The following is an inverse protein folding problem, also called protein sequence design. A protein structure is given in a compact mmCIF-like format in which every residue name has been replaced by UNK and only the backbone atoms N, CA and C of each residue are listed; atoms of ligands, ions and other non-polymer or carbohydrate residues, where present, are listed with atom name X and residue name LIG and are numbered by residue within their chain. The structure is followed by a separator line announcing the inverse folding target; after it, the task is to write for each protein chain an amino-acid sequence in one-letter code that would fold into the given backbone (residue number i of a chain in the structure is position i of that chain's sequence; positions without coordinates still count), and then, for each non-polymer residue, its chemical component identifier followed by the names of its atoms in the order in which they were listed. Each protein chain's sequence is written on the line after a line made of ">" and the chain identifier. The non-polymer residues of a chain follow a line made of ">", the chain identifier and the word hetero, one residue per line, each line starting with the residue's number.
data_IF_458382968739
#
_entry.id   IF_458382968739
#
_cell.length_a   1.000
_cell.length_b   1.000
_cell.length_c   1.000
_cell.angle_alpha   90.00
_cell.angle_beta   90.00
_cell.angle_gamma   90.00
#
_symmetry.space_group_name_H-M   'P 1'
#
loop_
_entity.id
_entity.type
_entity.pdbx_description
1 polymer ?
#
# COMPACT_ATOMS: atom_id res chain seq x y z
N UNK A 1 -6.05 15.66 -2.45
CA UNK A 1 -4.81 15.68 -1.18
C UNK A 1 -3.64 17.34 -1.46
N UNK A 2 -3.63 17.75 -0.46
CA UNK A 2 -2.30 19.05 -0.47
C UNK A 2 -1.38 18.71 0.55
N UNK A 3 0.12 18.95 -0.04
CA UNK A 3 1.13 18.71 0.92
C UNK A 3 1.85 19.86 0.61
N UNK A 4 1.84 20.69 1.79
CA UNK A 4 2.58 21.95 1.49
C UNK A 4 3.15 22.40 2.80
N UNK A 5 4.14 22.94 2.78
CA UNK A 5 4.82 24.12 4.21
C UNK A 5 4.53 25.55 4.16
N UNK A 6 3.53 25.81 2.90
CA UNK A 6 3.15 27.47 2.86
C UNK A 6 1.82 27.47 3.54
N UNK A 7 1.42 27.91 4.61
CA UNK A 7 0.59 28.13 5.53
C UNK A 7 -0.78 28.75 4.60
N UNK A 8 -0.51 29.67 3.55
CA UNK A 8 -1.71 30.48 2.99
C UNK A 8 -2.37 29.61 2.00
N UNK A 9 -1.41 28.81 1.63
CA UNK A 9 -2.12 27.53 0.61
C UNK A 9 -2.77 26.52 1.37
N UNK A 10 -2.27 26.05 2.74
CA UNK A 10 -2.81 25.28 3.46
C UNK A 10 -4.28 25.93 3.84
N UNK A 11 -4.47 27.28 4.21
CA UNK A 11 -5.48 27.93 4.61
C UNK A 11 -6.49 27.76 3.86
N UNK A 12 -5.79 28.20 2.25
CA UNK A 12 -7.09 28.54 1.12
C UNK A 12 -7.65 27.03 0.68
N UNK A 13 -6.97 25.83 0.47
CA UNK A 13 -7.27 24.32 0.96
C UNK A 13 -8.71 23.98 1.52
N UNK A 14 -7.96 24.01 2.55
CA UNK A 14 -8.73 23.95 3.67
C UNK A 14 -10.13 24.53 3.95
N UNK A 15 -10.61 25.95 3.51
CA UNK A 15 -11.37 26.68 3.12
C UNK A 15 -12.25 26.15 2.14
N UNK A 16 -11.19 25.86 0.78
CA UNK A 16 -12.26 25.14 -0.49
C UNK A 16 -12.48 23.65 0.02
N UNK A 17 -12.09 22.85 0.79
CA UNK A 17 -12.38 21.52 1.08
C UNK A 17 -13.43 21.84 2.49
N UNK A 18 -13.90 22.66 2.83
CA UNK A 18 -14.81 23.07 3.78
C UNK A 18 -16.14 23.23 3.67
N UNK A 19 -15.88 24.07 2.06
CA UNK A 19 -16.88 24.52 1.33
C UNK A 19 -17.58 23.66 0.44
N UNK A 20 -16.68 22.75 -0.12
CA UNK A 20 -17.35 21.75 -0.84
C UNK A 20 -17.43 20.18 -0.55
N UNK A 21 -16.74 19.84 0.54
CA UNK A 21 -17.29 18.60 1.31
C UNK A 21 -17.53 18.46 3.12
N UNK A 22 -17.34 19.75 3.22
CA UNK A 22 -18.04 20.01 4.92
C UNK A 22 -16.66 19.60 5.64
N UNK A 23 -15.89 19.03 5.28
CA UNK A 23 -14.90 18.82 5.78
C UNK A 23 -13.08 19.05 5.68
N UNK A 24 -12.28 18.34 6.57
CA UNK A 24 -11.15 18.51 5.64
C UNK A 24 -10.28 17.63 7.09
N UNK A 25 -9.42 16.99 6.61
CA UNK A 25 -8.74 15.69 7.31
C UNK A 25 -7.26 16.64 7.06
N UNK A 26 -6.37 17.19 8.41
CA UNK A 26 -4.97 17.43 8.78
C UNK A 26 -4.44 16.31 9.03
N UNK A 27 -3.34 15.73 8.60
CA UNK A 27 -2.33 14.78 8.86
C UNK A 27 -0.81 15.71 9.41
N UNK A 28 -0.19 14.87 9.61
CA UNK A 28 1.35 14.99 10.29
C UNK A 28 1.76 14.94 8.69
N UNK A 29 3.28 15.96 8.00
CA UNK A 29 3.88 15.40 7.36
C UNK A 29 4.96 14.23 7.55
N UNK A 30 4.84 13.07 6.91
CA UNK A 30 5.93 12.21 6.63
C UNK A 30 6.81 12.36 6.31
N UNK A 31 8.18 12.23 6.18
CA UNK A 31 9.75 12.37 5.83
C UNK A 31 9.97 10.70 5.78
N UNK A 32 10.48 10.45 4.60
CA UNK A 32 11.29 9.14 4.48
C UNK A 32 10.71 8.50 2.82
N UNK A 33 10.65 7.15 2.44
CA UNK A 33 10.72 6.75 1.39
C UNK A 33 9.52 5.93 1.48
N UNK A 34 8.19 6.23 0.40
CA UNK A 34 6.65 5.44 0.04
C UNK A 34 7.79 3.99 -0.17
N UNK A 35 6.67 3.06 0.45
CA UNK A 35 6.78 1.35 0.14
C UNK A 35 5.08 1.12 0.22
N UNK A 36 4.66 -0.08 -0.42
CA UNK A 36 3.48 -0.72 -0.46
C UNK A 36 3.37 -1.89 -0.12
N UNK A 37 2.70 -2.19 0.91
CA UNK A 37 2.49 -3.79 1.46
C UNK A 37 0.81 -3.97 0.96
N UNK A 38 1.09 -5.29 0.49
CA UNK A 38 -0.43 -6.02 -0.50
C UNK A 38 -0.71 -7.11 0.39
N UNK A 39 -1.71 -7.17 1.54
CA UNK A 39 -1.86 -8.25 2.16
C UNK A 39 -3.14 -8.74 1.95
N UNK A 40 -3.25 -9.66 1.59
CA UNK A 40 -4.48 -10.80 1.54
C UNK A 40 -5.21 -11.49 3.09
N UNK A 41 -5.95 -11.27 3.23
CA UNK A 41 -6.94 -11.49 4.44
C UNK A 41 -8.20 -11.84 4.89
N UNK A 42 -8.39 -12.77 5.61
CA UNK A 42 -9.62 -12.81 5.66
C UNK A 42 -9.97 -13.30 7.82
N UNK A 43 -10.94 -13.22 8.08
CA UNK A 43 -11.07 -13.68 9.61
C UNK A 43 -10.06 -14.39 10.25
N UNK A 44 -9.46 -15.40 9.34
CA UNK A 44 -8.64 -16.93 10.22
C UNK A 44 -7.25 -16.42 10.33
N UNK A 45 -6.91 -15.93 9.33
CA UNK A 45 -5.60 -14.90 9.31
C UNK A 45 -5.10 -13.81 8.26
N UNK A 46 -3.50 -13.59 7.80
CA UNK A 46 -3.55 -12.66 6.56
C UNK A 46 -2.25 -13.47 5.96
N UNK A 47 -1.90 -12.97 4.65
CA UNK A 47 -0.66 -13.21 3.94
C UNK A 47 -0.06 -11.93 3.38
N UNK A 48 0.71 -11.45 3.59
CA UNK A 48 1.47 -10.29 3.14
C UNK A 48 2.10 -10.65 1.77
N UNK A 49 2.14 -9.76 1.05
CA UNK A 49 2.75 -10.55 -0.75
C UNK A 49 3.83 -9.56 -0.86
N UNK A 50 4.93 -9.91 -1.74
CA UNK A 50 6.20 -9.10 -1.50
C UNK A 50 6.17 -7.16 -1.73
N UNK A 51 6.54 -6.95 -1.04
CA UNK A 51 6.37 -5.36 -0.80
C UNK A 51 6.99 -4.71 -1.93
N UNK A 52 6.45 -3.56 -2.81
CA UNK A 52 6.84 -2.71 -3.83
C UNK A 52 6.82 -1.48 -3.40
N UNK A 53 7.79 -0.49 -4.75
CA UNK A 53 7.80 0.63 -4.42
C UNK A 53 7.20 0.88 -5.55
N UNK A 54 6.15 2.22 -5.90
CA UNK A 54 5.38 2.66 -7.18
C UNK A 54 6.46 4.35 -6.73
N UNK A 55 5.94 4.42 -8.29
CA UNK A 55 6.54 5.76 -8.43
C UNK A 55 5.44 6.78 -9.41
N UNK A 56 5.24 7.44 -8.72
CA UNK A 56 4.28 8.22 -8.69
C UNK A 56 4.14 9.46 -9.52
N UNK A 57 5.64 10.24 -9.53
CA UNK A 57 5.88 11.43 -10.25
C UNK A 57 5.88 11.50 -11.77
N UNK A 58 5.33 12.10 -12.72
CA UNK A 58 5.48 12.17 -13.93
C UNK A 58 6.67 12.27 -14.70
N UNK A 59 7.57 13.03 -14.05
CA UNK A 59 8.89 13.20 -14.57
C UNK A 59 9.78 12.53 -14.32
N UNK A 60 10.83 12.38 -15.15
CA UNK A 60 12.17 12.26 -14.41
C UNK A 60 12.88 12.62 -13.10
N UNK A 61 13.59 12.00 -12.14
CA UNK A 61 14.10 12.19 -11.19
C UNK A 61 12.90 12.59 -9.93
N UNK A 62 11.75 11.85 -9.84
CA UNK A 62 10.55 12.07 -8.95
C UNK A 62 10.47 13.26 -9.01
N UNK A 63 10.17 14.34 -10.09
CA UNK A 63 9.73 15.69 -10.28
C UNK A 63 8.44 15.80 -10.81
N UNK A 64 7.63 16.59 -10.40
CA UNK A 64 6.15 16.75 -11.60
C UNK A 64 5.32 16.52 -10.54
N UNK A 65 3.95 16.61 -10.92
CA UNK A 65 2.73 16.57 -10.85
C UNK A 65 2.90 14.92 -10.09
N UNK A 66 2.13 14.65 -9.10
CA UNK A 66 1.49 13.02 -9.10
C UNK A 66 0.74 12.64 -9.61
N UNK A 67 0.63 11.59 -9.63
CA UNK A 67 -0.46 10.17 -11.08
C UNK A 67 -1.07 9.32 -10.43
N UNK A 68 -1.40 8.54 -10.94
CA UNK A 68 -1.91 6.66 -10.32
C UNK A 68 -0.99 6.02 -10.16
N UNK A 69 0.56 6.07 -10.67
CA UNK A 69 1.55 5.68 -10.61
C UNK A 69 2.17 5.73 -12.35
N UNK A 70 3.38 5.52 -12.33
CA UNK A 70 4.19 5.79 -13.49
C UNK A 70 4.96 4.53 -13.46
N UNK A 71 4.91 3.62 -12.40
CA UNK A 71 5.73 2.31 -12.54
C UNK A 71 5.95 1.92 -11.22
N UNK A 72 6.28 0.68 -11.29
CA UNK A 72 6.63 -0.18 -9.64
C UNK A 72 7.46 -1.22 -9.99
N UNK A 73 8.17 -1.46 -9.15
CA UNK A 73 9.16 -2.79 -8.69
C UNK A 73 8.82 -3.41 -6.88
N UNK A 74 9.14 -4.90 -7.12
CA UNK A 74 9.31 -5.74 -6.35
C UNK A 74 9.90 -6.78 -6.43
N UNK A 75 10.78 -7.17 -5.02
CA UNK A 75 10.44 -6.85 -3.83
C UNK A 75 11.42 -5.34 -3.44
N UNK A 76 10.61 -4.41 -2.74
CA UNK A 76 10.96 -3.21 -2.69
C UNK A 76 12.51 -3.06 -1.66
N UNK A 77 13.83 -2.54 -2.02
CA UNK A 77 15.25 -2.71 -0.75
C UNK A 77 14.72 -2.03 0.27
N UNK A 78 14.25 -0.88 0.15
CA UNK A 78 13.77 -0.01 1.35
C UNK A 78 12.69 -0.75 2.20
N UNK A 79 11.99 -2.04 2.27
CA UNK A 79 11.65 -2.57 3.07
C UNK A 79 12.31 -4.16 3.63
N UNK A 80 13.40 -3.60 4.06
CA UNK A 80 14.52 -4.93 4.68
C UNK A 80 13.23 -5.73 5.40
N UNK A 81 13.94 -6.97 5.72
CA UNK A 81 13.16 -7.83 6.84
C UNK A 81 12.97 -7.50 8.19
N UNK A 82 13.75 -6.46 8.72
CA UNK A 82 12.97 -6.07 9.98
C UNK A 82 12.06 -4.98 9.76
N UNK A 83 12.26 -3.94 9.06
CA UNK A 83 10.71 -3.02 8.25
C UNK A 83 9.82 -3.57 8.07
N UNK A 84 9.76 -4.91 7.38
CA UNK A 84 8.91 -5.67 6.95
C UNK A 84 8.15 -6.22 8.62
N UNK A 85 8.96 -6.93 9.35
CA UNK A 85 8.38 -7.55 10.77
C UNK A 85 7.78 -6.56 11.30
N UNK A 86 8.68 -5.49 11.37
CA UNK A 86 7.78 -4.17 12.19
C UNK A 86 6.81 -3.68 11.75
N UNK A 87 6.50 -3.48 10.48
CA UNK A 87 5.27 -3.09 10.04
C UNK A 87 4.10 -4.29 10.07
N UNK A 88 4.13 -5.61 9.86
CA UNK A 88 3.32 -6.97 9.92
C UNK A 88 2.61 -5.96 11.83
N UNK A 89 3.96 -6.28 12.58
CA UNK A 89 3.66 -6.35 14.21
C UNK A 89 2.62 -5.00 14.66
N UNK A 90 3.10 -3.92 13.93
CA UNK A 90 2.96 -2.46 14.41
C UNK A 90 1.31 -2.11 13.89
N UNK A 91 1.37 -2.39 12.32
CA UNK A 91 0.19 -2.29 11.52
C UNK A 91 -0.44 -3.30 11.16
N UNK A 92 -0.26 -3.96 10.50
CA UNK A 92 -1.05 -5.50 9.98
C UNK A 92 -1.55 -6.07 10.67
N UNK A 93 -1.05 -6.97 12.02
CA UNK A 93 -1.28 -7.41 13.19
C UNK A 93 -2.99 -6.62 13.59
N UNK A 94 -2.96 -5.28 14.10
CA UNK A 94 -3.56 -4.92 15.00
C UNK A 94 -5.12 -4.03 14.40
N UNK A 95 -4.72 -3.94 12.40
CA UNK A 95 -5.78 -3.87 11.58
C UNK A 95 -6.24 -5.02 11.40
N UNK A 96 -5.84 -5.99 11.25
CA UNK A 96 -6.39 -7.48 11.06
C UNK A 96 -7.41 -7.96 12.38
N UNK A 97 -6.51 -7.86 13.75
CA UNK A 97 -7.34 -8.14 14.47
C UNK A 97 -9.11 -6.87 14.76
N UNK A 98 -8.74 -6.00 14.24
CA UNK A 98 -9.97 -5.42 14.16
C UNK A 98 -10.86 -5.17 13.23
N UNK A 99 -10.28 -5.98 12.25
CA UNK A 99 -11.40 -6.01 10.70
C UNK A 99 -11.77 -7.73 11.01
N UNK A 100 -11.30 -8.38 11.62
CA UNK A 100 -11.51 -9.96 12.01
C UNK A 100 -12.66 -9.44 13.21
N UNK A 101 -12.59 -8.98 13.74
CA UNK A 101 -13.78 -8.53 14.86
C UNK A 101 -15.25 -8.22 14.13
N UNK A 102 -15.07 -7.80 13.61
CA UNK A 102 -16.35 -7.02 13.06
C UNK A 102 -17.60 -7.71 12.60
N UNK A 103 -19.09 -7.32 12.91
CA UNK A 103 -19.90 -8.15 12.93
C UNK A 103 -20.15 -9.26 11.20
N UNK A 104 -19.37 -8.26 10.14
CA UNK A 104 -18.98 -8.60 8.81
C UNK A 104 -17.61 -8.55 8.84
N UNK A 105 -17.05 -9.62 9.02
CA UNK A 105 -15.19 -9.64 8.70
C UNK A 105 -14.81 -9.05 7.48
N UNK A 106 -13.70 -8.55 7.36
CA UNK A 106 -13.34 -8.13 6.33
C UNK A 106 -12.30 -9.44 5.29
N UNK A 107 -13.04 -9.64 4.01
CA UNK A 107 -12.00 -10.65 3.34
C UNK A 107 -11.98 -10.05 1.67
N UNK A 108 -10.25 -10.09 1.39
CA UNK A 108 -9.93 -9.39 0.42
C UNK A 108 -8.51 -8.72 0.24
N UNK A 109 -8.13 -8.11 -0.35
CA UNK A 109 -6.45 -7.71 -0.48
C UNK A 109 -6.92 -6.44 -0.08
N UNK A 110 -5.96 -5.70 1.25
CA UNK A 110 -5.37 -4.28 2.08
C UNK A 110 -4.68 -3.97 1.37
N UNK A 111 -4.17 -2.92 0.60
CA UNK A 111 -3.14 -2.10 0.12
C UNK A 111 -2.87 -1.30 1.62
N UNK A 112 -1.60 -1.42 1.98
CA UNK A 112 -1.48 -0.81 3.14
C UNK A 112 0.31 0.46 2.42
N UNK A 113 -0.85 1.87 2.08
CA UNK A 113 0.76 2.40 1.87
C UNK A 113 1.51 3.19 3.40
N UNK A 114 2.49 2.70 3.05
CA UNK A 114 3.73 3.13 3.93
C UNK A 114 4.55 3.85 4.05
N UNK A 115 4.86 5.06 4.82
CA UNK A 115 6.08 5.73 4.83
C UNK A 115 6.69 5.31 5.60
N UNK A 116 7.91 5.29 4.99
CA UNK A 116 9.72 4.68 6.00
C UNK A 116 10.77 5.71 6.27
N UNK A 117 10.95 5.89 7.50
CA UNK A 117 11.87 6.68 7.86
C UNK A 117 13.24 6.30 7.95
N UNK A 118 14.24 7.19 7.70
CA UNK A 118 15.76 7.15 7.75
C UNK A 118 15.78 6.01 8.55
N UNK A 119 15.50 5.63 9.84
CA UNK A 119 15.42 4.54 11.13
C UNK A 119 14.76 3.51 10.94
N UNK A 120 14.02 3.23 9.76
CA UNK A 120 13.60 1.71 9.31
C UNK A 120 12.30 1.69 9.85
N UNK A 121 11.57 3.12 10.71
CA UNK A 121 10.07 3.10 11.21
C UNK A 121 9.24 3.02 10.20
N UNK A 122 8.11 2.07 10.11
CA UNK A 122 7.14 2.32 8.99
C UNK A 122 6.17 3.16 9.81
N UNK A 123 5.33 4.24 8.91
CA UNK A 123 3.92 4.77 9.50
C UNK A 123 3.17 4.57 8.39
N UNK A 124 1.71 4.35 8.53
CA UNK A 124 0.73 4.44 7.76
C UNK A 124 0.51 5.74 6.99
N UNK A 125 0.38 5.77 5.66
CA UNK A 125 -0.07 7.02 4.57
C UNK A 125 -1.16 6.51 4.37
N UNK A 126 -1.63 5.68 3.89
CA UNK A 126 -3.16 4.98 3.57
C UNK A 126 -3.55 3.79 3.86
N UNK A 127 -4.62 3.69 3.77
CA UNK A 127 -5.51 1.83 3.49
C UNK A 127 -6.60 2.21 2.24
N UNK A 128 -6.00 1.38 1.15
CA UNK A 128 -7.14 0.96 0.43
C UNK A 128 -7.92 -0.41 0.37
N UNK A 129 -9.09 -0.66 -0.03
CA UNK A 129 -9.72 -2.17 0.32
C UNK A 129 -9.71 -2.70 -1.20
N UNK A 130 -8.47 -2.70 -1.79
CA UNK A 130 -8.04 -2.93 -3.27
C UNK A 130 -6.63 -3.65 -3.43
N UNK A 131 -6.44 -3.93 -4.15
CA UNK A 131 -4.99 -4.00 -5.39
C UNK A 131 -4.62 -2.58 -5.54
N UNK A 132 -3.43 -2.79 -5.49
CA UNK A 132 -2.53 -1.34 -6.15
C UNK A 132 -2.29 -1.49 -7.54
N UNK A 133 -2.61 -0.46 -8.17
CA UNK A 133 -2.03 -0.22 -9.50
C UNK A 133 -0.73 0.94 -9.83
N UNK A 134 0.18 0.72 -10.17
CA UNK A 134 0.66 -0.72 -10.92
C UNK A 134 1.49 -1.56 -9.68
N UNK A 135 1.20 -1.83 -8.30
CA UNK A 135 1.64 -2.06 -7.44
C UNK A 135 1.54 -4.06 -7.82
N UNK A 136 0.27 -4.04 -8.15
CA UNK A 136 -0.23 -5.48 -8.64
C UNK A 136 0.70 -5.92 -9.82
N UNK A 137 1.29 -5.27 -10.69
CA UNK A 137 1.55 -6.07 -12.03
C UNK A 137 3.35 -6.78 -11.82
N UNK A 138 3.33 -6.38 -10.55
CA UNK A 138 4.72 -6.76 -9.99
C UNK A 138 4.95 -7.72 -8.74
N UNK A 139 3.29 -7.43 -8.07
CA UNK A 139 3.54 -8.27 -6.97
C UNK A 139 2.45 -9.74 -6.95
N UNK A 140 1.88 -9.79 -8.02
CA UNK A 140 1.40 -10.61 -8.95
C UNK A 140 2.33 -11.69 -9.26
N UNK A 141 3.35 -11.43 -10.95
CA UNK A 141 4.00 -12.24 -10.59
C UNK A 141 4.82 -13.19 -9.89
N UNK A 142 5.06 -12.57 -8.74
CA UNK A 142 6.66 -13.40 -8.04
C UNK A 142 5.41 -14.12 -6.91
N UNK A 143 4.12 -14.22 -6.97
CA UNK A 143 3.49 -15.23 -6.51
C UNK A 143 3.55 -16.75 -7.41
N UNK A 144 4.55 -17.64 -6.65
CA UNK A 144 4.90 -19.46 -6.90
C UNK A 144 4.22 -20.09 -7.14
N UNK A 145 3.06 -20.22 -6.04
CA UNK A 145 1.97 -20.76 -5.63
C UNK A 145 0.53 -20.23 -6.49
N UNK A 146 -0.64 -21.57 -6.74
CA UNK A 146 -1.60 -20.89 -7.13
C UNK A 146 -2.38 -19.91 -6.70
N UNK A 147 -2.41 -18.87 -7.43
CA UNK A 147 -3.21 -17.91 -7.34
C UNK A 147 -4.94 -17.26 -7.04
N UNK A 148 -5.21 -18.85 -7.83
CA UNK A 148 -6.71 -18.66 -7.53
C UNK A 148 -6.88 -19.91 -6.39
N UNK A 149 -6.15 -20.12 -5.89
CA UNK A 149 -6.58 -20.69 -4.27
C UNK A 149 -6.40 -20.12 -3.16
N UNK A 150 -5.15 -19.53 -3.63
CA UNK A 150 -4.69 -18.24 -2.81
C UNK A 150 -6.17 -17.03 -2.31
N UNK A 151 -6.60 -16.69 -3.85
CA UNK A 151 -8.11 -15.76 -3.68
C UNK A 151 -9.18 -16.40 -3.11
N UNK A 152 -9.31 -18.00 -3.83
CA UNK A 152 -10.55 -18.79 -2.79
C UNK A 152 -10.12 -19.01 -1.52
N UNK A 153 -9.42 -19.31 -0.83
CA UNK A 153 -9.25 -19.18 0.16
C UNK A 153 -9.36 -17.91 0.86
N UNK A 154 -9.02 -16.88 0.84
CA UNK A 154 -9.30 -15.48 1.21
C UNK A 154 -11.14 -15.59 1.10
N UNK A 155 -11.35 -15.84 0.19
CA UNK A 155 -13.15 -15.89 -0.14
C UNK A 155 -14.20 -16.80 0.51
N UNK A 156 -13.54 -17.54 1.16
CA UNK A 156 -13.77 -18.86 2.02
C UNK A 156 -13.46 -18.51 3.58
N UNK A 157 -12.97 -17.51 3.92
CA UNK A 157 -12.44 -17.55 5.28
C UNK A 157 -11.28 -18.66 5.62
N UNK A 158 -10.74 -19.25 5.17
CA UNK A 158 -9.83 -20.14 5.52
C UNK A 158 -8.14 -20.03 5.21
N UNK A 159 -7.89 -18.82 4.88
CA UNK A 159 -6.48 -18.03 4.47
C UNK A 159 -5.61 -18.94 5.58
N UNK A 160 -5.93 -19.38 6.80
CA UNK A 160 -5.27 -19.56 7.83
C UNK A 160 -4.35 -20.85 7.20
N UNK A 161 -5.15 -21.74 6.65
CA UNK A 161 -4.76 -22.84 5.83
C UNK A 161 -3.52 -22.92 4.32
N UNK A 162 -3.27 -21.44 4.06
CA UNK A 162 -2.94 -21.43 2.98
C UNK A 162 -1.40 -20.64 3.16
N UNK A 163 -0.59 -21.34 2.25
CA UNK A 163 0.88 -21.38 2.73
C UNK A 163 1.56 -20.65 1.37
N UNK A 164 0.86 -19.73 1.20
CA UNK A 164 1.72 -18.90 -0.71
C UNK A 164 2.41 -18.79 -0.95
N UNK A 165 3.53 -19.34 -1.68
CA UNK A 165 5.02 -19.53 -2.28
C UNK A 165 5.14 -18.57 -2.81
N UNK A 166 6.60 -18.21 -2.59
CA UNK A 166 6.97 -16.48 -3.35
C UNK A 166 8.42 -16.62 -4.41
N UNK A 167 8.28 -16.64 -5.84
CA UNK A 167 9.80 -16.88 -6.53
C UNK A 167 10.94 -15.58 -5.76
N UNK A 168 11.99 -16.22 -5.96
CA UNK A 168 13.23 -15.55 -5.93
C UNK A 168 13.42 -14.88 -6.45
N UNK A 169 12.65 -13.87 -7.18
CA UNK A 169 13.03 -12.86 -8.36
C UNK A 169 12.54 -11.60 -8.02
N UNK A 170 12.31 -10.82 -9.06
CA UNK A 170 12.39 -9.49 -8.91
C UNK A 170 11.73 -9.21 -10.14
N UNK A 171 10.53 -8.12 -10.03
CA UNK A 171 9.79 -7.40 -11.27
C UNK A 171 9.47 -6.49 -11.33
N UNK A 172 9.07 -5.81 -12.37
CA UNK A 172 9.55 -4.14 -12.60
C UNK A 172 8.64 -3.91 -13.53
N UNK A 173 7.56 -2.79 -14.02
CA UNK A 173 6.29 -2.39 -14.37
C UNK A 173 6.90 -1.35 -14.49
N UNK A 174 6.66 -0.52 -15.99
CA UNK A 174 6.67 0.65 -16.63
C UNK A 174 5.41 1.53 -17.17
N UNK A 175 4.58 2.04 -16.89
CA UNK A 175 3.19 3.12 -17.83
C UNK A 175 3.80 3.32 -18.83
N UNK A 176 3.24 3.30 -19.86
CA UNK A 176 3.12 3.86 -21.01
C UNK A 176 2.02 4.72 -21.05
N UNK A 177 1.96 5.96 -21.05
CA UNK A 177 1.05 6.95 -21.46
C UNK A 177 1.40 7.91 -23.12
N UNK A 178 0.18 8.22 -23.78
CA UNK A 178 0.56 9.39 -24.69
C UNK A 178 0.78 11.02 -24.31
N UNK A 179 1.53 12.00 -24.74
CA UNK A 179 1.38 13.11 -24.76
C UNK A 179 0.30 13.24 -25.01
N UNK A 180 -0.54 14.22 -23.72
CA UNK A 180 -1.69 14.42 -23.52
C UNK A 180 -1.76 15.97 -24.11
#
# INVERSE_FOLDING_TARGET
>A
VVVTENREEALDFIRISIESDGMVLLEEFLSGEEASMLVMMDESGFVTLPCSQDHKRVGEGDLGLNTGGMGAYAPAPIVTEEVRNRAIREIVEPMHAHLSAQEVPYRGCLYVGLMIDDFGAPSVVEYNVRFGDPETQVTIPLISSDLCDLLLAVAEGRLSNSMPTFANAHALTVVLVAEG
#
